data_IF_416500215992
#
_entry.id   IF_416500215992
#
_cell.length_a   1.000
_cell.length_b   1.000
_cell.length_c   1.000
_cell.angle_alpha   90.00
_cell.angle_beta   90.00
_cell.angle_gamma   90.00
#
_symmetry.space_group_name_H-M   'P 1'
#
loop_
_entity.id
_entity.type
_entity.pdbx_description
1 polymer ?
#
# COMPACT_ATOMS: atom_id res chain seq x y z
N UNK A 1 -21.44 11.29 5.50
CA UNK A 1 -20.35 12.04 5.48
C UNK A 1 -20.43 13.64 5.00
N UNK A 2 -20.66 14.40 5.86
CA UNK A 2 -20.65 16.05 5.82
C UNK A 2 -19.46 16.59 4.68
N UNK A 3 -19.11 17.61 4.54
CA UNK A 3 -18.48 18.30 3.33
C UNK A 3 -16.92 18.49 4.01
N UNK A 4 -17.10 18.68 5.01
CA UNK A 4 -15.88 18.79 6.38
C UNK A 4 -14.81 17.58 6.33
N UNK A 5 -16.06 16.43 6.45
CA UNK A 5 -15.69 15.17 6.32
C UNK A 5 -14.87 14.59 5.40
N UNK A 6 -15.57 14.90 4.44
CA UNK A 6 -15.07 14.20 2.75
C UNK A 6 -14.06 15.03 2.68
N UNK A 7 -13.60 16.56 2.97
CA UNK A 7 -12.17 17.18 3.10
C UNK A 7 -11.12 16.50 3.61
N UNK A 8 -11.76 16.17 4.77
CA UNK A 8 -10.38 15.68 5.90
C UNK A 8 -9.98 14.10 5.15
N UNK A 9 -10.89 13.55 4.84
CA UNK A 9 -11.03 12.17 4.25
C UNK A 9 -9.95 11.95 3.05
N UNK A 10 -10.25 12.85 2.55
CA UNK A 10 -9.38 13.68 0.82
C UNK A 10 -7.91 13.98 1.53
N UNK A 11 -7.91 14.42 2.09
CA UNK A 11 -6.76 14.86 2.48
C UNK A 11 -5.74 13.97 3.03
N UNK A 12 -6.64 13.12 3.72
CA UNK A 12 -5.48 11.55 4.37
C UNK A 12 -5.46 10.63 2.97
N UNK A 13 -6.20 10.40 2.26
CA UNK A 13 -6.00 9.97 1.05
C UNK A 13 -5.00 10.53 0.25
N UNK A 14 -4.90 11.84 0.51
CA UNK A 14 -3.36 12.92 -0.24
C UNK A 14 -2.27 12.14 -0.09
N UNK A 15 -2.50 12.49 1.74
CA UNK A 15 -1.20 11.70 2.34
C UNK A 15 -0.95 10.29 1.90
N UNK A 16 -2.15 9.18 2.01
CA UNK A 16 -1.40 8.27 1.74
C UNK A 16 -0.88 7.78 0.34
N UNK A 17 -1.39 8.73 -0.45
CA UNK A 17 -0.75 8.65 -2.07
C UNK A 17 0.34 9.08 -2.48
N UNK A 18 0.89 9.92 -1.37
CA UNK A 18 2.31 10.54 -1.47
C UNK A 18 2.97 9.55 -0.70
N UNK A 19 2.62 8.65 0.58
CA UNK A 19 3.67 8.17 0.61
C UNK A 19 3.62 6.66 -0.40
N UNK A 20 2.50 6.19 -1.11
CA UNK A 20 2.64 5.07 -1.95
C UNK A 20 3.23 5.46 -3.03
N UNK A 21 3.78 6.80 -3.66
CA UNK A 21 4.61 7.19 -4.50
C UNK A 21 6.13 7.10 -4.30
N UNK A 22 6.40 6.73 -3.02
CA UNK A 22 7.95 7.19 -2.23
C UNK A 22 8.13 5.83 -1.81
N UNK A 23 9.24 4.81 -2.62
CA UNK A 23 9.79 3.57 -2.09
C UNK A 23 10.00 3.46 -0.70
N UNK A 24 9.59 2.65 0.39
CA UNK A 24 9.96 2.44 1.76
C UNK A 24 8.99 3.30 2.54
N UNK A 25 8.35 3.92 2.08
CA UNK A 25 6.81 5.03 2.94
C UNK A 25 5.52 3.79 2.84
N UNK A 26 4.67 3.60 3.45
CA UNK A 26 3.45 2.83 4.02
C UNK A 26 2.23 3.64 3.77
N UNK A 27 2.16 3.91 2.71
CA UNK A 27 0.11 4.18 2.85
C UNK A 27 -0.46 3.77 3.92
N UNK A 28 -0.49 1.95 3.65
CA UNK A 28 -0.99 1.75 4.86
C UNK A 28 -0.61 1.97 6.56
N UNK A 29 0.52 2.68 7.09
CA UNK A 29 0.82 3.24 8.04
C UNK A 29 -0.09 4.46 7.90
N UNK A 30 0.12 5.67 7.06
CA UNK A 30 -0.49 6.46 7.19
C UNK A 30 -2.27 6.44 7.19
N UNK A 31 -2.66 5.54 6.79
CA UNK A 31 -4.17 4.87 7.36
C UNK A 31 -4.28 4.76 8.61
N UNK A 32 -3.19 4.35 8.93
CA UNK A 32 -3.21 3.93 10.59
C UNK A 32 -3.33 4.70 11.70
N UNK A 33 -2.29 5.40 11.59
CA UNK A 33 -1.87 6.48 12.28
C UNK A 33 -2.68 7.78 11.93
N UNK A 34 -3.35 8.18 10.71
CA UNK A 34 -4.36 8.83 10.66
C UNK A 34 -6.16 8.37 11.29
N UNK A 35 -6.35 7.23 11.70
CA UNK A 35 -7.48 6.54 12.33
C UNK A 35 -8.51 6.17 11.03
N UNK A 36 -7.83 6.19 9.89
CA UNK A 36 -8.83 5.28 9.41
C UNK A 36 -8.48 4.23 8.62
N UNK A 37 -7.49 3.10 8.91
CA UNK A 37 -7.09 1.59 8.94
C UNK A 37 -8.12 0.94 9.42
N UNK A 38 -9.01 1.21 9.91
CA UNK A 38 -10.04 -0.10 10.32
C UNK A 38 -11.35 0.19 9.38
N UNK A 39 -11.97 1.76 9.00
CA UNK A 39 -12.55 1.39 8.41
C UNK A 39 -12.48 1.46 6.60
N UNK A 40 -11.01 1.68 6.33
CA UNK A 40 -10.67 1.35 4.80
C UNK A 40 -10.96 -0.48 5.08
N UNK A 41 -10.23 -1.12 6.10
CA UNK A 41 -10.21 -2.71 5.97
C UNK A 41 -11.53 -3.16 6.08
N UNK A 42 -12.27 -2.60 6.94
CA UNK A 42 -14.12 -2.79 6.89
C UNK A 42 -14.89 -2.77 5.32
N UNK A 43 -14.68 -1.83 4.56
CA UNK A 43 -15.11 -1.32 3.27
C UNK A 43 -14.63 -1.93 2.77
N UNK A 44 -13.21 -2.21 2.25
CA UNK A 44 -12.77 -3.31 0.95
C UNK A 44 -13.21 -4.72 1.58
N UNK A 45 -13.19 -5.03 3.23
CA UNK A 45 -13.99 -6.83 3.45
C UNK A 45 -15.60 -6.84 2.61
N UNK A 46 -15.70 -5.61 2.83
CA UNK A 46 -17.59 -5.82 2.47
C UNK A 46 -17.65 -5.74 0.43
N UNK A 47 -16.46 -5.34 0.03
CA UNK A 47 -16.33 -5.87 -1.62
C UNK A 47 -16.54 -7.44 -1.60
N UNK A 48 -17.17 -7.70 -1.98
CA UNK A 48 -17.40 -9.07 -2.03
C UNK A 48 -18.52 -10.00 -2.95
N UNK A 49 -18.37 -11.11 -3.26
CA UNK A 49 -19.60 -11.62 -3.86
C UNK A 49 -20.84 -11.48 -3.46
N UNK A 50 -21.21 -11.39 -2.11
CA UNK A 50 -22.20 -10.85 -1.23
C UNK A 50 -22.63 -9.01 -2.22
N UNK A 51 -21.58 -8.51 -2.61
CA UNK A 51 -22.25 -7.26 -3.09
C UNK A 51 -22.61 -7.56 -4.61
N UNK A 52 -22.67 -8.34 -5.31
CA UNK A 52 -23.14 -8.74 -6.13
C UNK A 52 -24.52 -9.45 -6.02
N UNK A 53 -24.83 -10.02 -5.22
CA UNK A 53 -25.92 -10.73 -4.45
C UNK A 53 -26.72 -9.47 -4.20
N UNK A 54 -26.59 -8.51 -3.59
CA UNK A 54 -27.09 -6.96 -2.60
C UNK A 54 -27.45 -6.04 -4.29
N UNK A 55 -26.44 -6.55 -5.15
CA UNK A 55 -26.62 -5.30 -6.51
C UNK A 55 -27.73 -5.80 -7.47
N UNK A 56 -27.84 -7.29 -6.94
CA UNK A 56 -28.89 -7.65 -7.70
C UNK A 56 -30.31 -7.45 -7.10
N UNK A 57 -30.36 -8.17 -6.11
CA UNK A 57 -31.97 -8.07 -5.48
C UNK A 57 -32.11 -6.73 -4.64
N UNK A 58 -31.26 -5.62 -4.09
CA UNK A 58 -31.81 -4.15 -3.88
C UNK A 58 -31.26 -3.52 -4.29
N UNK A 59 -30.54 -3.47 -6.09
CA UNK A 59 -30.26 -2.16 -6.40
C UNK A 59 -28.96 -1.72 -6.18
N UNK A 60 -28.12 -0.83 -7.00
CA UNK A 60 -26.79 -0.06 -7.34
C UNK A 60 -26.43 0.67 -6.10
N UNK A 61 -27.86 1.29 -5.49
CA UNK A 61 -27.73 2.56 -4.19
C UNK A 61 -27.42 1.47 -2.71
N UNK A 62 -27.94 0.45 -2.82
CA UNK A 62 -28.01 -0.11 -1.49
C UNK A 62 -26.23 -1.51 -1.60
N UNK A 63 -25.76 -1.79 -2.84
CA UNK A 63 -24.59 -2.04 -3.07
C UNK A 63 -23.54 -0.56 -2.55
N UNK A 64 -23.70 0.07 -2.53
CA UNK A 64 -22.71 1.10 -3.10
C UNK A 64 -22.99 1.66 -1.26
N UNK A 65 -24.13 0.99 -0.34
CA UNK A 65 -23.96 1.46 0.84
C UNK A 65 -23.11 0.46 1.58
N UNK A 66 -23.71 -0.66 1.51
CA UNK A 66 -22.73 -1.82 1.99
C UNK A 66 -21.30 -1.53 1.77
N UNK A 67 -20.66 -1.45 0.89
CA UNK A 67 -19.26 -1.06 1.30
C UNK A 67 -18.54 0.19 1.06
N UNK A 68 -19.21 0.90 1.98
CA UNK A 68 -19.10 2.34 2.60
C UNK A 68 -18.48 3.26 0.61
N UNK A 69 -19.05 2.83 -0.12
CA UNK A 69 -18.33 3.22 -1.42
C UNK A 69 -18.33 5.01 -1.47
N UNK A 70 -18.98 5.65 -0.75
CA UNK A 70 -18.76 7.38 -0.14
C UNK A 70 -17.02 7.47 0.11
N UNK A 71 -16.60 6.42 1.05
CA UNK A 71 -15.77 6.53 2.09
C UNK A 71 -14.73 6.41 0.79
N UNK A 72 -14.37 5.14 0.49
CA UNK A 72 -13.72 4.68 -0.77
C UNK A 72 -13.27 5.80 -2.00
N UNK A 73 -14.58 6.17 -2.71
CA UNK A 73 -14.15 7.03 -3.55
C UNK A 73 -13.73 8.66 -3.28
N UNK A 74 -14.31 9.10 -1.80
CA UNK A 74 -13.27 10.30 -1.59
C UNK A 74 -11.93 10.02 -1.37
N UNK A 75 -11.20 8.60 -0.45
CA UNK A 75 -10.30 8.19 -0.09
C UNK A 75 -9.24 7.98 -1.29
N UNK A 76 -9.96 7.35 -2.08
CA UNK A 76 -9.05 6.52 -3.60
C UNK A 76 -8.98 7.72 -4.77
N UNK A 77 -10.20 8.80 -4.81
CA UNK A 77 -10.31 10.48 -5.30
C UNK A 77 -8.37 11.25 -4.51
N UNK A 78 -8.58 11.26 -3.37
CA UNK A 78 -7.65 11.66 -2.34
C UNK A 78 -5.71 10.85 -3.30
N UNK A 79 -5.77 9.83 -3.12
CA UNK A 79 -4.84 8.54 -3.28
C UNK A 79 -4.42 9.62 -5.13
N UNK A 80 -5.19 9.08 -5.74
CA UNK A 80 -5.03 9.29 -7.22
C UNK A 80 -4.69 10.85 -7.50
N UNK A 81 -5.43 11.80 -6.60
CA UNK A 81 -4.46 13.22 -7.08
C UNK A 81 -3.40 13.51 -6.79
N UNK A 82 -3.10 12.86 -5.33
CA UNK A 82 -1.85 12.91 -4.82
C UNK A 82 -0.51 12.27 -5.83
N UNK A 83 -0.91 11.03 -6.71
CA UNK A 83 -0.09 10.30 -7.08
C UNK A 83 0.18 11.14 -8.75
N UNK A 84 -0.81 11.42 -8.94
CA UNK A 84 -0.97 12.34 -10.24
C UNK A 84 0.00 13.91 -10.38
N UNK A 85 -0.09 14.21 -9.08
CA UNK A 85 0.47 15.27 -8.91
C UNK A 85 2.10 14.80 -8.41
N UNK A 86 2.42 13.95 -7.40
CA UNK A 86 3.67 13.64 -7.16
C UNK A 86 4.67 12.65 -8.31
N UNK A 87 4.13 12.17 -8.98
CA UNK A 87 4.57 11.18 -9.90
C UNK A 87 5.52 11.57 -10.78
N UNK A 88 5.55 12.97 -11.20
CA UNK A 88 6.67 13.62 -12.17
C UNK A 88 7.54 13.75 -11.42
N UNK A 89 7.44 14.88 -9.81
CA UNK A 89 8.41 15.47 -9.33
C UNK A 89 9.78 14.46 -9.13
N UNK A 90 8.79 13.18 -8.12
CA UNK A 90 9.71 12.19 -7.34
C UNK A 90 10.44 11.37 -8.49
N UNK A 91 9.97 11.06 -9.69
CA UNK A 91 10.65 10.35 -10.93
C UNK A 91 11.81 11.31 -11.11
N UNK A 92 11.22 12.58 -11.16
CA UNK A 92 12.46 13.36 -11.81
C UNK A 92 13.93 13.83 -10.95
N UNK A 93 13.40 13.46 -9.60
CA UNK A 93 14.15 13.71 -8.55
C UNK A 93 14.93 12.21 -8.02
N UNK A 94 14.57 11.17 -8.49
CA UNK A 94 15.13 9.86 -8.48
C UNK A 94 16.13 9.64 -9.94
N UNK A 95 16.06 9.85 -10.93
CA UNK A 95 16.53 10.05 -11.96
C UNK A 95 17.73 11.28 -12.02
N UNK A 96 17.69 12.76 -11.64
CA UNK A 96 18.81 14.08 -11.48
C UNK A 96 19.22 13.92 -9.82
N UNK A 97 18.35 13.60 -8.97
CA UNK A 97 18.90 13.94 -7.67
C UNK A 97 18.83 12.72 -6.54
N UNK A 98 19.36 10.92 -6.60
CA UNK A 98 19.14 10.08 -6.43
C UNK A 98 19.49 10.26 -5.03
N UNK A 99 21.04 10.60 -5.09
CA UNK A 99 21.44 11.05 -3.34
C UNK A 99 20.40 11.42 -2.42
N UNK A 100 20.16 12.58 -2.91
CA UNK A 100 19.47 13.34 -2.58
C UNK A 100 17.84 12.70 -2.05
N UNK A 101 17.43 11.84 -2.54
CA UNK A 101 16.14 11.01 -2.52
C UNK A 101 16.07 9.88 -1.61
N UNK A 102 17.49 9.16 -1.88
CA UNK A 102 17.69 7.94 -1.35
C UNK A 102 18.22 8.63 0.14
N UNK A 103 18.43 9.40 0.11
CA UNK A 103 18.58 9.89 1.65
C UNK A 103 18.17 10.41 2.40
N UNK A 104 16.83 11.16 1.86
CA UNK A 104 15.85 11.63 2.84
C UNK A 104 14.68 9.95 3.37
N UNK A 105 14.62 9.44 1.73
CA UNK A 105 13.72 8.31 2.75
C UNK A 105 15.10 6.91 3.62
N UNK A 106 16.05 6.84 3.37
CA UNK A 106 16.66 6.63 4.75
C UNK A 106 16.66 7.01 6.00
N UNK A 107 16.48 8.26 6.04
CA UNK A 107 16.24 9.32 7.21
C UNK A 107 14.95 9.21 7.65
N UNK A 108 14.13 8.87 6.91
CA UNK A 108 12.45 8.32 7.23
C UNK A 108 12.32 6.91 8.16
N UNK A 109 13.07 6.20 7.41
CA UNK A 109 13.31 4.92 7.81
C UNK A 109 14.47 4.70 9.44
N UNK A 110 15.20 5.67 9.25
CA UNK A 110 16.10 5.63 10.47
C UNK A 110 15.31 6.01 11.71
N UNK A 111 14.41 7.55 10.91
CA UNK A 111 13.63 7.84 12.13
C UNK A 111 12.55 6.90 13.05
N UNK A 112 11.82 6.02 11.96
CA UNK A 112 11.12 4.96 12.07
C UNK A 112 11.89 3.30 13.30
N UNK A 113 12.98 3.28 13.16
CA UNK A 113 13.71 2.81 13.48
C UNK A 113 13.78 2.93 15.15
N UNK A 114 14.53 4.52 15.19
CA UNK A 114 13.75 5.08 16.60
C UNK A 114 12.91 5.29 17.21
N UNK A 115 11.54 5.52 16.60
CA UNK A 115 10.63 5.39 17.19
C UNK A 115 10.27 4.16 17.86
N UNK A 116 10.55 2.59 16.95
CA UNK A 116 10.19 1.48 17.52
C UNK A 116 10.88 1.22 18.65
N UNK A 117 12.25 1.67 18.47
CA UNK A 117 13.12 1.27 19.85
C UNK A 117 12.90 1.76 20.85
N UNK A 118 11.77 2.97 20.60
CA UNK A 118 11.48 3.22 22.29
C UNK A 118 10.13 2.94 22.56
N UNK A 119 9.60 1.82 21.84
CA UNK A 119 8.69 1.34 22.30
C UNK A 119 9.22 0.02 23.03
N UNK A 120 10.31 -0.43 22.53
CA UNK A 120 10.42 -1.67 23.73
C UNK A 120 11.13 -1.42 24.91
N UNK A 121 10.09 -1.52 25.73
CA UNK A 121 10.28 -1.06 27.04
C UNK A 121 11.06 -1.98 27.81
N UNK A 122 12.11 -3.18 27.36
CA UNK A 122 13.41 -3.52 27.91
C UNK A 122 13.86 -4.12 26.97
N UNK A 123 15.84 -3.59 26.66
CA UNK A 123 16.17 -4.24 25.80
C UNK A 123 17.35 -5.42 26.46
N UNK A 124 16.52 -6.65 26.83
CA UNK A 124 17.01 -8.02 27.36
C UNK A 124 17.72 -8.15 26.08
N UNK A 125 18.16 -9.76 25.69
CA UNK A 125 18.55 -10.64 24.95
C UNK A 125 17.94 -11.16 23.94
N UNK A 126 16.85 -11.34 24.09
CA UNK A 126 15.79 -11.54 23.48
C UNK A 126 15.45 -10.89 21.89
N UNK A 127 15.38 -8.76 22.04
CA UNK A 127 14.81 -8.06 21.46
C UNK A 127 16.08 -7.41 20.76
N UNK A 128 17.10 -7.84 21.18
CA UNK A 128 18.38 -7.57 20.30
C UNK A 128 18.46 -8.47 19.41
N UNK A 129 18.86 -10.39 19.77
CA UNK A 129 18.90 -10.88 18.60
C UNK A 129 17.53 -10.46 17.59
N UNK A 130 16.42 -10.36 17.84
CA UNK A 130 15.32 -10.22 16.87
C UNK A 130 16.17 -9.05 16.01
N UNK A 131 16.53 -7.54 16.91
CA UNK A 131 17.18 -6.79 16.11
C UNK A 131 18.52 -6.98 15.11
N UNK A 132 19.09 -8.10 15.50
CA UNK A 132 20.28 -8.66 14.93
C UNK A 132 19.90 -9.30 13.62
N UNK A 133 18.60 -10.53 13.62
CA UNK A 133 18.12 -11.04 13.04
C UNK A 133 17.35 -10.03 11.97
N UNK A 134 16.58 -9.19 11.83
CA UNK A 134 16.07 -8.36 11.70
C UNK A 134 16.68 -7.80 10.62
N UNK A 135 17.75 -6.96 10.89
CA UNK A 135 19.19 -6.59 10.23
C UNK A 135 19.28 -7.45 9.24
N UNK A 136 20.09 -8.31 9.40
CA UNK A 136 20.79 -9.48 8.74
C UNK A 136 19.96 -10.08 7.68
N UNK A 137 18.41 -10.33 7.75
CA UNK A 137 17.35 -10.25 7.07
C UNK A 137 16.84 -8.99 5.73
N UNK A 138 16.85 -7.87 6.36
CA UNK A 138 16.83 -6.89 5.67
C UNK A 138 17.79 -6.34 4.88
N UNK A 139 19.46 -6.85 5.40
CA UNK A 139 20.68 -6.88 4.66
C UNK A 139 20.55 -7.84 3.30
N UNK A 140 19.94 -8.63 3.90
CA UNK A 140 19.91 -10.44 2.73
C UNK A 140 18.88 -9.58 1.51
N UNK A 141 18.00 -9.35 2.28
CA UNK A 141 16.91 -8.69 0.40
C UNK A 141 17.50 -7.48 -0.01
N UNK A 142 18.25 -7.00 1.00
CA UNK A 142 18.71 -5.47 0.07
C UNK A 142 19.85 -5.85 -1.09
N UNK A 143 20.68 -6.97 -1.12
CA UNK A 143 21.74 -7.61 -1.50
C UNK A 143 21.42 -8.91 -2.39
N UNK A 144 19.92 -9.19 -2.41
CA UNK A 144 19.25 -9.52 -3.67
C UNK A 144 19.23 -8.19 -4.79
N UNK A 145 19.74 -8.93 -5.90
CA UNK A 145 19.67 -7.61 -7.26
C UNK A 145 18.21 -7.56 -7.29
N UNK A 146 17.35 -6.49 -7.13
CA UNK A 146 16.41 -6.43 -7.62
C UNK A 146 15.91 -6.94 -8.91
N UNK A 147 14.96 -7.67 -8.88
CA UNK A 147 14.47 -8.26 -10.25
C UNK A 147 14.60 -7.80 -11.66
N UNK A 148 15.24 -8.50 -12.77
CA UNK A 148 15.68 -7.85 -14.06
C UNK A 148 14.13 -7.82 -14.78
N UNK A 149 12.83 -7.20 -13.73
CA UNK A 149 11.35 -7.20 -13.98
C UNK A 149 11.26 -8.14 -15.66
N UNK A 150 9.90 -7.68 -15.86
CA UNK A 150 9.35 -7.95 -17.35
C UNK A 150 8.35 -7.07 -17.82
N UNK A 151 8.15 -6.72 -18.84
CA UNK A 151 7.82 -5.63 -19.81
C UNK A 151 6.14 -6.35 -19.95
N UNK A 152 5.67 -7.78 -19.51
CA UNK A 152 4.35 -8.29 -20.00
C UNK A 152 3.55 -8.12 -18.49
N UNK A 153 2.47 -7.74 -19.35
CA UNK A 153 1.13 -7.57 -18.85
C UNK A 153 0.34 -8.68 -17.61
N UNK A 154 1.02 -9.71 -17.61
CA UNK A 154 1.25 -11.29 -16.61
C UNK A 154 1.93 -10.86 -15.21
N UNK A 155 3.32 -10.03 -15.64
CA UNK A 155 4.22 -9.88 -14.91
C UNK A 155 3.62 -8.85 -13.63
N UNK A 156 3.04 -7.70 -14.53
CA UNK A 156 2.46 -6.31 -13.93
C UNK A 156 0.71 -6.99 -13.18
N UNK A 157 0.44 -7.49 -13.44
CA UNK A 157 -1.14 -8.14 -12.73
C UNK A 157 -0.32 -8.65 -11.53
N UNK A 158 0.69 -9.94 -11.33
CA UNK A 158 1.36 -10.40 -10.35
C UNK A 158 2.00 -9.33 -9.26
N UNK A 159 2.83 -8.28 -9.67
CA UNK A 159 3.55 -6.89 -8.93
C UNK A 159 2.50 -6.11 -8.38
N UNK A 160 1.28 -5.75 -8.75
CA UNK A 160 0.19 -5.11 -8.19
C UNK A 160 -0.75 -5.86 -7.30
N UNK A 161 -0.79 -7.53 -7.62
CA UNK A 161 -1.37 -8.35 -6.60
C UNK A 161 -0.44 -8.76 -5.44
N UNK A 162 0.83 -8.48 -5.76
CA UNK A 162 1.56 -9.05 -4.23
C UNK A 162 1.98 -7.65 -3.36
N UNK A 163 2.44 -6.50 -4.22
CA UNK A 163 2.48 -4.94 -3.86
C UNK A 163 1.03 -4.56 -2.44
N UNK A 164 0.00 -4.83 -2.88
CA UNK A 164 -0.87 -4.60 -2.31
C UNK A 164 -1.17 -5.34 -1.15
N UNK A 165 -0.86 -6.94 -1.35
CA UNK A 165 -1.17 -7.75 -0.23
C UNK A 165 -0.14 -7.07 0.85
N UNK A 166 1.27 -6.48 0.52
CA UNK A 166 2.04 -6.08 1.11
C UNK A 166 1.54 -4.55 2.04
N UNK A 167 1.48 -3.90 1.11
CA UNK A 167 0.34 -2.67 1.53
C UNK A 167 -1.05 -2.56 2.02
N UNK A 168 -1.91 -3.30 2.70
CA UNK A 168 -2.42 -3.53 3.52
C UNK A 168 -2.01 -3.76 5.24
N UNK A 169 -1.01 -4.37 5.23
CA UNK A 169 0.00 -4.48 6.51
C UNK A 169 0.66 -3.39 6.81
N UNK A 170 0.40 -2.44 7.72
CA UNK A 170 0.68 -1.12 8.38
C UNK A 170 2.05 -1.14 8.91
N UNK A 171 3.03 -0.70 8.06
CA UNK A 171 4.66 -1.07 7.80
C UNK A 171 5.25 -1.21 6.79
N UNK A 172 4.51 -1.77 5.93
CA UNK A 172 5.08 -2.43 4.81
C UNK A 172 4.86 -1.75 3.35
N UNK A 173 5.72 -1.21 2.57
CA UNK A 173 5.68 -0.30 1.56
C UNK A 173 5.26 -1.34 0.49
N UNK A 174 3.95 -1.23 -0.53
CA UNK A 174 3.67 -2.00 -1.57
C UNK A 174 4.53 -1.25 -2.96
N UNK A 175 5.19 0.46 -2.69
CA UNK A 175 5.82 0.83 -3.91
C UNK A 175 7.08 -0.14 -3.56
N UNK A 176 7.88 0.06 -2.37
CA UNK A 176 9.29 -1.07 -1.86
C UNK A 176 9.06 -2.34 -2.44
N UNK A 177 8.45 -3.10 -2.55
CA UNK A 177 7.78 -4.49 -3.13
C UNK A 177 8.08 -4.63 -4.49
N UNK A 178 7.27 -3.39 -5.35
CA UNK A 178 7.11 -3.07 -6.91
C UNK A 178 8.82 -2.84 -7.24
N UNK A 179 9.74 -1.86 -6.57
CA UNK A 179 11.00 -1.99 -6.53
C UNK A 179 12.06 -2.89 -6.76
N UNK A 180 11.59 -4.15 -5.49
CA UNK A 180 11.98 -5.44 -5.25
C UNK A 180 11.92 -6.53 -6.44
N UNK A 181 11.00 -5.96 -7.13
CA UNK A 181 10.27 -6.89 -8.28
C UNK A 181 10.89 -6.31 -9.95
N UNK A 182 11.43 -5.44 -9.77
CA UNK A 182 12.05 -4.19 -10.61
C UNK A 182 10.45 -3.74 -11.59
N UNK A 183 9.23 -3.77 -11.31
CA UNK A 183 8.10 -3.22 -11.51
C UNK A 183 8.16 -2.01 -11.16
N UNK A 184 8.65 -1.24 -10.44
CA UNK A 184 8.44 0.17 -9.97
C UNK A 184 8.70 1.21 -11.05
N UNK A 185 9.62 1.27 -11.53
CA UNK A 185 9.78 1.92 -12.51
C UNK A 185 9.06 2.23 -13.66
N UNK A 186 8.63 0.73 -14.57
CA UNK A 186 7.84 0.68 -15.22
C UNK A 186 6.33 1.10 -15.20
N UNK A 187 6.30 1.01 -13.90
CA UNK A 187 4.31 1.00 -13.62
C UNK A 187 4.46 2.72 -13.35
N UNK A 188 5.39 3.51 -13.14
CA UNK A 188 5.96 5.11 -12.06
C UNK A 188 5.61 5.82 -13.80
N UNK A 189 6.42 5.24 -14.86
CA UNK A 189 6.42 5.71 -16.26
C UNK A 189 4.82 5.51 -16.71
N UNK A 190 3.86 4.25 -16.71
CA UNK A 190 3.08 3.90 -17.15
C UNK A 190 1.88 4.76 -16.48
N UNK A 191 2.06 4.91 -15.22
CA UNK A 191 1.46 6.26 -14.61
C UNK A 191 1.49 7.41 -15.23
N UNK A 192 2.74 8.15 -15.60
CA UNK A 192 2.85 9.29 -15.76
C UNK A 192 2.61 9.62 -17.04
N UNK A 193 3.07 8.43 -17.91
CA UNK A 193 2.25 8.39 -19.83
C UNK A 193 0.95 8.26 -19.92
N UNK A 194 0.14 7.77 -18.97
CA UNK A 194 -0.85 7.71 -19.08
C UNK A 194 -1.92 6.11 -19.90
N UNK A 195 -0.51 5.18 -19.50
CA UNK A 195 -0.96 3.49 -19.90
C UNK A 195 -1.75 2.90 -19.13
N UNK A 196 -2.98 3.42 -19.45
CA UNK A 196 -4.38 2.84 -19.14
C UNK A 196 -4.29 1.13 -19.04
N UNK A 197 -3.67 0.66 -19.92
CA UNK A 197 -3.27 -1.00 -20.30
C UNK A 197 -2.64 -1.20 -18.56
N UNK A 198 -1.38 -0.70 -18.55
CA UNK A 198 -0.52 -1.08 -17.57
C UNK A 198 -0.75 -0.96 -16.53
N UNK A 199 -1.02 0.37 -16.50
CA UNK A 199 -1.73 0.71 -14.93
C UNK A 199 -3.46 -0.10 -14.49
N UNK A 200 -3.68 -0.20 -15.58
CA UNK A 200 -5.22 -0.81 -15.74
C UNK A 200 -5.43 -2.53 -15.27
N UNK A 201 -4.14 -2.99 -15.72
CA UNK A 201 -3.88 -4.60 -15.32
C UNK A 201 -3.01 -4.88 -13.84
N UNK A 202 -1.95 -3.48 -13.66
CA UNK A 202 -1.79 -3.19 -12.24
C UNK A 202 -2.89 -3.12 -11.14
N UNK A 203 -3.66 -2.36 -11.43
CA UNK A 203 -5.35 -1.97 -10.58
C UNK A 203 -5.69 -3.72 -10.56
N UNK A 204 -6.53 -4.01 -11.37
CA UNK A 204 -6.69 -5.41 -11.75
C UNK A 204 -6.20 -6.44 -10.11
N UNK A 205 -4.78 -6.71 -10.71
CA UNK A 205 -3.97 -7.02 -9.97
C UNK A 205 -4.16 -6.87 -8.66
N UNK A 206 -4.39 -5.71 -8.17
CA UNK A 206 -4.26 -5.34 -6.52
C UNK A 206 -5.59 -5.31 -6.39
N UNK A 207 -6.85 -5.26 -6.88
CA UNK A 207 -8.02 -5.78 -6.39
C UNK A 207 -7.86 -7.05 -6.34
N UNK A 208 -7.84 -8.07 -7.18
CA UNK A 208 -7.67 -9.30 -7.04
C UNK A 208 -7.16 -10.37 -6.03
N UNK A 209 -5.70 -9.48 -5.92
CA UNK A 209 -4.68 -10.07 -4.69
C UNK A 209 -5.52 -9.47 -3.48
N UNK A 210 -5.60 -8.41 -3.27
CA UNK A 210 -6.58 -8.03 -1.58
C UNK A 210 -7.52 -8.30 -1.55
N UNK A 211 -8.61 -9.16 -2.21
CA UNK A 211 -10.01 -9.68 -2.18
C UNK A 211 -9.25 -11.16 -1.85
N UNK A 212 -8.31 -11.58 -2.23
CA UNK A 212 -8.22 -13.01 -1.92
C UNK A 212 -7.37 -13.14 -0.47
N UNK A 213 -6.79 -12.21 -0.38
CA UNK A 213 -5.80 -12.09 0.46
C UNK A 213 -6.83 -11.93 2.17
N UNK A 214 -7.94 -10.68 2.16
CA UNK A 214 -8.31 -10.43 2.82
C UNK A 214 -9.58 -11.42 3.50
N UNK A 215 -9.78 -12.24 2.44
CA UNK A 215 -10.38 -13.31 3.16
C UNK A 215 -9.12 -14.66 3.35
N UNK A 216 -7.90 -14.50 3.18
CA UNK A 216 -7.20 -15.79 3.67
C UNK A 216 -6.35 -15.17 5.21
N UNK A 217 -6.46 -13.47 5.18
CA UNK A 217 -6.64 -13.40 6.95
C UNK A 217 -7.30 -13.47 7.40
N UNK A 218 -8.94 -13.22 6.84
CA UNK A 218 -10.05 -13.72 8.05
C UNK A 218 -10.17 -15.10 8.21
N UNK A 219 -9.88 -16.45 7.49
CA UNK A 219 -9.88 -17.11 7.62
C UNK A 219 -8.35 -18.03 8.47
N UNK A 220 -7.44 -16.67 8.64
CA UNK A 220 -6.14 -17.23 9.73
C UNK A 220 -6.72 -16.49 10.73
N UNK A 221 -7.42 -15.31 11.19
CA UNK A 221 -7.65 -15.27 12.63
C UNK A 221 -8.85 -15.85 12.85
N UNK A 222 -9.87 -16.31 12.16
CA UNK A 222 -10.64 -17.12 13.11
C UNK A 222 -10.68 -18.64 13.36
N UNK A 223 -9.71 -19.05 12.90
CA UNK A 223 -8.79 -20.43 12.74
C UNK A 223 -7.83 -20.81 13.71
N UNK A 224 -7.21 -19.69 13.58
CA UNK A 224 -6.02 -19.54 14.78
C UNK A 224 -5.70 -18.52 15.72
N UNK A 225 -7.12 -18.19 16.53
CA UNK A 225 -6.63 -16.64 17.02
C UNK A 225 -6.11 -17.13 18.66
N UNK A 226 -5.86 -17.79 18.76
CA UNK A 226 -5.01 -18.09 20.05
C UNK A 226 -3.59 -19.00 19.99
N UNK A 227 -3.10 -18.73 19.13
CA UNK A 227 -1.20 -18.67 19.02
C UNK A 227 -0.71 -17.11 18.70
#
# INVERSE_FOLDING_TARGET
MDVRERVKLFLKGMAMGAADVVPGVSGGTIAFISGIYEELLASIRALGPDTLAVLRAQGPAAAWRQFNGGFLLTLVAGIATSVLLLVRPITWLLEHQPVLIWSFFFGLIAASVLVCGRLVKHWTVGPLVGLVLGAGAAYAVGVLHAGNGSDSLWFYFLAGAIAICAMILPGISGSFILLLLGAYGPVMEAVKSFDLVVVGTVGLGAILGLMSFSRLLTWMFQRHHDL
#
